data_IF_940433785448
#
_entry.id   IF_940433785448
#
_cell.length_a   1.000
_cell.length_b   1.000
_cell.length_c   1.000
_cell.angle_alpha   90.00
_cell.angle_beta   90.00
_cell.angle_gamma   90.00
#
_symmetry.space_group_name_H-M   'P 1'
#
loop_
_entity.id
_entity.type
_entity.pdbx_description
1 polymer ?
#
# COMPACT_ATOMS: atom_id res chain seq x y z
N UNK A 1 4.30 9.06 0.72
CA UNK A 1 4.03 9.14 -0.44
C UNK A 1 3.46 10.00 -1.10
N UNK A 2 3.36 10.55 -2.57
CA UNK A 2 2.41 11.32 -3.12
C UNK A 2 0.95 11.60 -3.09
N UNK A 3 0.88 12.61 -2.31
CA UNK A 3 -0.41 13.15 -1.97
C UNK A 3 -1.26 12.93 -3.29
N UNK A 4 -0.94 13.82 -4.06
CA UNK A 4 -1.53 13.66 -5.44
C UNK A 4 -2.61 12.40 -5.78
N UNK A 5 -1.70 11.12 -5.98
CA UNK A 5 -1.63 9.86 -6.19
C UNK A 5 -2.20 9.10 -4.93
N UNK A 6 -2.76 9.34 -3.64
CA UNK A 6 -3.43 8.70 -2.97
C UNK A 6 -4.79 8.27 -3.70
N UNK A 7 -5.52 8.59 -4.74
CA UNK A 7 -6.26 8.38 -5.34
C UNK A 7 -6.36 6.80 -6.42
N UNK A 8 -5.55 6.97 -6.96
CA UNK A 8 -4.92 5.87 -8.00
C UNK A 8 -4.24 4.45 -6.90
N UNK A 9 -3.95 4.68 -6.17
CA UNK A 9 -3.05 3.82 -5.34
C UNK A 9 -4.19 3.22 -4.34
N UNK A 10 -5.40 3.96 -3.55
CA UNK A 10 -6.64 3.39 -3.17
C UNK A 10 -7.19 2.57 -3.73
N UNK A 11 -7.38 3.31 -5.35
CA UNK A 11 -8.04 2.54 -6.46
C UNK A 11 -7.20 0.83 -6.37
N UNK A 12 -5.90 0.62 -6.97
CA UNK A 12 -5.23 -0.55 -6.92
C UNK A 12 -5.03 -1.18 -5.63
N UNK A 13 -5.10 -0.97 -4.80
CA UNK A 13 -4.91 -1.80 -3.58
C UNK A 13 -6.28 -2.29 -3.11
N UNK A 14 -7.71 -1.54 -3.52
CA UNK A 14 -8.63 -2.37 -3.84
C UNK A 14 -8.79 -3.85 -4.68
N UNK A 15 -8.47 -3.02 -6.18
CA UNK A 15 -8.66 -3.83 -6.99
C UNK A 15 -7.41 -5.55 -6.84
N UNK A 16 -6.37 -5.17 -6.11
CA UNK A 16 -5.54 -6.15 -5.49
C UNK A 16 -6.12 -7.64 -4.37
N UNK A 17 -6.90 -6.51 -3.67
CA UNK A 17 -7.76 -7.11 -2.33
C UNK A 17 -8.78 -7.79 -2.95
N UNK A 18 -9.52 -7.38 -4.08
CA UNK A 18 -11.07 -7.80 -4.46
C UNK A 18 -10.21 -9.24 -5.60
N UNK A 19 -8.96 -8.79 -6.43
CA UNK A 19 -8.67 -10.24 -7.10
C UNK A 19 -8.01 -11.32 -6.19
N UNK A 20 -7.30 -11.10 -4.94
CA UNK A 20 -7.25 -12.49 -4.16
C UNK A 20 -8.03 -12.50 -3.16
N UNK A 21 -9.41 -11.98 -3.37
CA UNK A 21 -10.71 -12.19 -2.67
C UNK A 21 -10.18 -12.38 -1.07
N UNK A 22 -9.77 -11.27 -0.88
CA UNK A 22 -9.69 -10.96 0.77
C UNK A 22 -11.53 -10.41 1.35
N UNK A 23 -10.81 -11.25 2.70
CA UNK A 23 -12.44 -10.46 3.19
C UNK A 23 -12.35 -9.26 3.43
N UNK A 24 -13.93 -8.71 3.24
CA UNK A 24 -14.50 -7.34 2.90
C UNK A 24 -14.24 -6.37 4.24
N UNK A 25 -14.88 -7.23 4.86
CA UNK A 25 -14.39 -6.05 6.49
C UNK A 25 -12.83 -6.04 6.77
N UNK A 26 -12.07 -7.06 6.32
CA UNK A 26 -10.74 -7.06 7.07
C UNK A 26 -9.76 -5.69 6.01
N UNK A 27 -10.50 -6.37 4.74
CA UNK A 27 -10.06 -5.63 3.67
C UNK A 27 -10.01 -3.71 3.84
N UNK A 28 -11.34 -3.53 4.51
CA UNK A 28 -11.46 -2.03 4.59
C UNK A 28 -10.68 -1.58 5.53
N UNK A 29 -10.99 -1.95 6.65
CA UNK A 29 -10.05 -1.64 8.25
C UNK A 29 -8.15 -1.72 7.53
N UNK A 30 -7.87 -2.80 6.59
CA UNK A 30 -6.43 -2.56 6.55
C UNK A 30 -6.10 -1.47 5.56
N UNK A 31 -6.77 -1.36 4.35
CA UNK A 31 -6.84 -0.08 3.35
C UNK A 31 -6.84 1.35 4.22
N UNK A 32 -7.74 1.52 5.04
CA UNK A 32 -7.64 2.26 5.93
C UNK A 32 -6.00 2.89 6.72
N UNK A 33 -5.83 1.51 7.62
CA UNK A 33 -4.62 1.64 8.10
C UNK A 33 -3.05 1.71 7.35
N UNK A 34 -3.14 1.20 6.21
CA UNK A 34 -2.04 1.46 5.18
C UNK A 34 -1.99 2.98 4.31
N UNK A 35 -2.66 3.28 3.86
CA UNK A 35 -3.48 4.63 3.94
C UNK A 35 -3.13 5.79 4.60
N UNK A 36 -3.17 5.60 6.04
CA UNK A 36 -2.72 6.74 6.80
C UNK A 36 -1.08 6.16 7.63
N UNK A 37 -0.58 4.94 7.42
CA UNK A 37 0.45 4.27 7.57
C UNK A 37 1.51 5.12 6.27
N UNK A 38 1.26 4.97 5.23
CA UNK A 38 1.66 5.45 4.13
C UNK A 38 2.02 6.96 3.69
N UNK A 39 0.78 8.22 4.59
CA UNK A 39 0.59 9.12 4.96
C UNK A 39 1.67 9.90 5.45
N UNK A 40 1.85 8.76 6.62
CA UNK A 40 2.26 9.57 8.20
C UNK A 40 3.90 9.09 8.39
N UNK A 41 4.07 8.11 7.93
CA UNK A 41 5.05 6.72 8.10
C UNK A 41 6.35 7.44 7.02
N UNK A 42 7.21 6.81 7.20
CA UNK A 42 8.29 6.51 5.59
C UNK A 42 7.58 4.96 5.31
N UNK A 43 7.77 5.00 4.11
CA UNK A 43 7.59 3.88 2.69
C UNK A 43 8.04 2.06 3.79
N UNK A 44 9.34 2.65 4.23
CA UNK A 44 9.93 1.20 4.58
C UNK A 44 8.69 0.70 5.87
N UNK A 45 8.86 2.04 6.98
CA UNK A 45 7.90 1.41 8.32
C UNK A 45 6.60 1.02 7.45
N UNK A 46 5.91 1.52 6.68
CA UNK A 46 4.32 1.17 5.91
C UNK A 46 4.74 -0.24 5.58
N UNK A 47 5.82 -1.16 4.45
CA UNK A 47 6.49 -2.36 4.32
C UNK A 47 6.38 -2.81 5.57
N UNK A 48 7.36 -2.43 6.45
CA UNK A 48 7.20 -3.53 7.69
C UNK A 48 6.17 -3.64 8.20
N UNK A 49 5.13 -2.88 8.42
CA UNK A 49 3.92 -3.32 9.03
C UNK A 49 3.53 -3.94 8.14
N UNK A 50 3.35 -4.12 6.71
CA UNK A 50 2.52 -4.50 5.82
C UNK A 50 3.10 -6.14 5.96
N UNK A 51 4.35 -6.55 6.38
CA UNK A 51 5.13 -7.67 6.42
C UNK A 51 4.90 -8.15 7.75
N UNK A 52 4.71 -7.41 8.83
CA UNK A 52 3.93 -7.66 10.37
C UNK A 52 2.31 -8.38 9.69
N UNK A 53 1.78 -7.67 9.35
CA UNK A 53 0.53 -8.72 8.86
C UNK A 53 0.47 -10.09 8.10
N UNK A 54 1.85 -10.18 7.22
CA UNK A 54 1.30 -11.75 6.74
C UNK A 54 2.10 -12.38 7.38
N UNK A 55 2.93 -12.03 8.78
CA UNK A 55 3.93 -13.29 9.26
C UNK A 55 2.59 -13.62 10.87
N UNK A 56 1.63 -12.40 10.88
CA UNK A 56 0.80 -12.72 11.73
C UNK A 56 -0.32 -13.19 10.93
N UNK A 57 0.08 -14.11 9.91
CA UNK A 57 -1.35 -14.54 9.15
C UNK A 57 -2.45 -14.00 8.69
N UNK A 58 -2.51 -12.96 9.10
CA UNK A 58 -3.28 -11.71 8.91
C UNK A 58 -4.11 -11.09 7.12
N UNK A 59 -3.01 -11.43 6.34
CA UNK A 59 -3.14 -11.02 4.92
C UNK A 59 -2.12 -12.54 4.44
N UNK A 60 -2.03 -12.79 3.34
CA UNK A 60 -1.60 -13.72 1.86
C UNK A 60 -0.12 -13.03 1.77
N UNK A 61 0.81 -13.82 2.05
CA UNK A 61 1.99 -13.82 0.83
C UNK A 61 2.23 -12.69 -0.25
N UNK A 62 1.10 -12.95 -1.22
CA UNK A 62 0.34 -12.33 -2.41
C UNK A 62 -0.08 -10.85 -2.24
N UNK A 63 -1.08 -11.01 -1.18
CA UNK A 63 -1.63 -9.70 -0.75
C UNK A 63 -0.16 -8.50 -0.38
N UNK A 64 0.35 -9.16 0.75
CA UNK A 64 1.97 -8.53 0.91
C UNK A 64 2.85 -8.05 -0.28
N UNK A 65 2.69 -8.85 -0.79
CA UNK A 65 4.24 -8.58 -2.10
C UNK A 65 3.26 -7.61 -3.21
N UNK A 66 1.61 -7.63 -3.12
CA UNK A 66 0.87 -6.29 -4.31
C UNK A 66 1.00 -5.43 -3.53
N UNK A 67 1.37 -5.05 -2.52
CA UNK A 67 0.56 -3.59 -1.31
C UNK A 67 2.78 -3.22 -1.44
N UNK A 68 3.14 -3.79 -0.99
CA UNK A 68 4.74 -3.64 -1.01
C UNK A 68 5.46 -3.29 -2.84
N UNK A 69 4.75 -4.08 -3.94
CA UNK A 69 4.85 -3.07 -4.94
C UNK A 69 4.24 -1.83 -5.37
N UNK A 70 2.55 -1.76 -4.94
CA UNK A 70 1.78 -0.54 -5.08
C UNK A 70 2.65 0.56 -4.49
N UNK A 71 3.54 0.50 -3.56
CA UNK A 71 3.91 1.54 -2.40
C UNK A 71 5.58 1.92 -3.61
N UNK A 72 5.74 0.91 -3.52
CA UNK A 72 7.05 1.05 -4.50
C UNK A 72 6.64 1.99 -5.39
N UNK A 73 5.50 1.59 -6.73
CA UNK A 73 5.33 1.89 -7.48
C UNK A 73 4.60 3.68 -7.48
N UNK A 74 4.03 3.74 -6.56
CA UNK A 74 3.19 5.03 -6.01
C UNK A 74 4.61 5.82 -5.13
N UNK A 75 5.92 5.63 -4.91
CA UNK A 75 6.88 6.79 -4.15
C UNK A 75 8.03 6.86 -5.45
N UNK A 76 8.36 5.90 -6.08
CA UNK A 76 9.68 5.93 -7.08
C UNK A 76 8.98 7.41 -7.79
N UNK A 77 7.92 7.39 -8.20
CA UNK A 77 7.31 8.57 -9.17
C UNK A 77 7.91 10.00 -8.34
N UNK A 78 7.62 10.08 -7.13
CA UNK A 78 8.34 11.24 -6.93
C UNK A 78 10.06 11.66 -6.78
N UNK A 79 10.80 10.69 -7.44
CA UNK A 79 12.27 10.82 -7.36
C UNK A 79 12.31 11.43 -8.82
N UNK A 80 11.58 11.40 -9.95
CA UNK A 80 11.57 11.75 -11.35
C UNK A 80 11.21 13.32 -11.47
N UNK A 81 10.03 13.80 -10.64
CA UNK A 81 9.82 15.45 -10.95
C UNK A 81 10.46 16.44 -10.52
N UNK A 82 11.68 16.47 -9.68
CA UNK A 82 12.57 17.37 -9.15
C UNK A 82 13.82 17.47 -9.64
N UNK A 83 13.63 16.88 -11.01
CA UNK A 83 14.48 17.37 -12.54
C UNK A 83 13.35 18.00 -13.20
N UNK A 84 13.18 19.66 -12.51
CA UNK A 84 12.94 20.59 -14.49
C UNK A 84 12.38 21.89 -13.56
N UNK A 85 13.21 22.83 -14.11
CA UNK A 85 13.24 24.13 -13.70
C UNK A 85 13.56 24.31 -12.03
#
# INVERSE_FOLDING_TARGET
MNMRRVGEFRYDVRELFIGNKMDPDLATTFLASIIAKASRLSIKECKDFVRDQEDALIITKDVSDGICYLLDRYTKYQSQQVVQN
#
